data_IF_529554475307
#
_entry.id   IF_529554475307
#
_cell.length_a   1.000
_cell.length_b   1.000
_cell.length_c   1.000
_cell.angle_alpha   90.00
_cell.angle_beta   90.00
_cell.angle_gamma   90.00
#
_symmetry.space_group_name_H-M   'P 1'
#
loop_
_entity.id
_entity.type
_entity.pdbx_description
1 polymer ?
#
# COMPACT_ATOMS: atom_id res chain seq x y z
N UNK A 1 -7.63 -20.51 5.97
CA UNK A 1 -8.20 -19.38 6.12
C UNK A 1 -8.55 -18.99 4.79
N UNK A 2 -9.66 -18.64 3.90
CA UNK A 2 -9.59 -17.48 2.79
C UNK A 2 -10.16 -16.25 2.98
N UNK A 3 -9.28 -15.38 2.23
CA UNK A 3 -9.76 -13.90 2.70
C UNK A 3 -10.88 -13.53 1.38
N UNK A 4 -12.08 -13.56 1.34
CA UNK A 4 -12.84 -12.66 0.10
C UNK A 4 -12.62 -11.51 0.38
N UNK A 5 -12.04 -10.30 0.36
CA UNK A 5 -12.32 -8.86 0.16
C UNK A 5 -13.25 -8.40 0.00
N UNK A 6 -14.48 -8.96 -1.24
CA UNK A 6 -15.21 -8.12 -1.49
C UNK A 6 -16.56 -8.41 0.00
N UNK A 7 -16.30 -9.33 0.92
CA UNK A 7 -17.24 -9.26 1.96
C UNK A 7 -16.77 -8.90 2.77
N UNK A 8 -15.54 -7.96 3.05
CA UNK A 8 -14.52 -7.05 4.15
C UNK A 8 -15.29 -5.89 3.89
N UNK A 9 -15.50 -5.69 5.17
CA UNK A 9 -15.99 -4.11 5.47
C UNK A 9 -14.54 -2.67 5.12
N UNK A 10 -15.24 -1.67 3.51
CA UNK A 10 -14.21 -1.09 3.15
C UNK A 10 -13.84 -0.10 4.42
N UNK A 11 -12.54 0.19 4.80
CA UNK A 11 -12.02 0.89 5.73
C UNK A 11 -11.66 2.75 4.59
N UNK A 12 -11.37 3.52 5.06
CA UNK A 12 -11.66 4.72 4.45
C UNK A 12 -10.27 5.18 5.35
N UNK A 13 -9.07 5.87 4.81
CA UNK A 13 -8.21 6.56 5.50
C UNK A 13 -7.60 7.80 4.76
N UNK A 14 -8.29 9.33 5.10
CA UNK A 14 -8.48 10.43 4.63
C UNK A 14 -6.40 10.81 5.11
N UNK A 15 -5.60 10.76 4.39
CA UNK A 15 -4.41 11.66 4.26
C UNK A 15 -3.62 11.08 5.26
N UNK A 16 -3.78 9.64 4.53
CA UNK A 16 -2.90 8.52 4.99
C UNK A 16 -1.42 8.39 5.13
N UNK A 17 -0.70 8.73 6.21
CA UNK A 17 0.70 9.17 6.60
C UNK A 17 1.08 10.68 6.36
N UNK A 18 -0.03 11.47 5.99
CA UNK A 18 0.46 12.88 5.81
C UNK A 18 0.06 12.62 3.69
N UNK A 19 -0.57 11.43 2.95
CA UNK A 19 -0.55 11.38 1.75
C UNK A 19 -1.79 12.46 1.59
N UNK A 20 -2.01 12.27 -0.02
CA UNK A 20 -2.97 13.15 -0.54
C UNK A 20 -4.19 12.45 -0.52
N UNK A 21 -5.53 12.96 -0.31
CA UNK A 21 -6.65 12.33 -0.80
C UNK A 21 -6.92 10.99 0.30
N UNK A 22 -7.30 9.82 -0.01
CA UNK A 22 -8.13 9.17 0.26
C UNK A 22 -6.91 7.56 -0.20
N UNK A 23 -6.83 6.53 1.00
CA UNK A 23 -6.62 5.20 0.67
C UNK A 23 -8.15 4.48 1.18
N UNK A 24 -8.41 4.12 0.20
CA UNK A 24 -9.94 2.82 0.17
C UNK A 24 -9.13 1.74 -0.03
N UNK A 25 -9.31 0.62 1.34
CA UNK A 25 -8.91 -0.85 1.77
C UNK A 25 -9.66 -1.92 2.40
N UNK A 26 -9.87 -2.82 1.82
CA UNK A 26 -10.44 -4.15 2.42
C UNK A 26 -9.56 -4.80 3.39
N UNK A 27 -9.33 -4.72 4.69
CA UNK A 27 -8.15 -5.36 5.58
C UNK A 27 -8.66 -6.32 6.24
N UNK A 28 -7.47 -7.67 6.33
CA UNK A 28 -7.84 -8.44 7.36
C UNK A 28 -6.33 -8.05 8.00
N UNK A 29 -6.22 -7.91 9.93
CA UNK A 29 -5.03 -7.57 10.91
C UNK A 29 -5.53 -8.26 11.65
N UNK A 30 -4.03 -8.92 12.06
CA UNK A 30 -3.89 -9.66 13.13
C UNK A 30 -2.40 -9.77 13.66
N UNK A 31 -1.81 -10.12 14.85
CA UNK A 31 -1.19 -9.71 15.76
C UNK A 31 0.64 -10.34 14.94
N UNK A 32 0.47 -10.47 13.28
CA UNK A 32 1.79 -11.40 12.83
C UNK A 32 1.33 -10.45 11.31
N UNK A 33 0.43 -10.02 11.05
CA UNK A 33 -0.12 -9.80 9.92
C UNK A 33 -0.97 -8.53 9.43
N UNK A 34 -0.53 -7.88 8.68
CA UNK A 34 -1.50 -6.92 8.09
C UNK A 34 -1.84 -7.16 6.42
N UNK A 35 -2.92 -7.46 5.74
CA UNK A 35 -3.64 -8.23 5.02
C UNK A 35 -4.13 -6.87 3.73
N UNK A 36 -4.19 -6.24 3.00
CA UNK A 36 -5.21 -5.24 2.44
C UNK A 36 -5.19 -5.15 0.89
N UNK A 37 -6.31 -5.44 0.28
CA UNK A 37 -6.80 -4.69 -0.63
C UNK A 37 -6.70 -3.56 -1.05
N UNK A 38 -5.96 -2.46 -1.39
CA UNK A 38 -6.38 -1.08 -1.42
C UNK A 38 -6.53 -0.34 -3.29
N UNK A 39 -7.37 0.73 -3.31
CA UNK A 39 -7.40 1.40 -4.62
C UNK A 39 -6.89 3.10 -3.61
N UNK A 40 -6.25 3.32 -4.65
CA UNK A 40 -6.07 4.83 -4.75
C UNK A 40 -6.27 5.56 -6.05
N UNK A 41 -7.27 6.33 -5.87
CA UNK A 41 -7.69 7.41 -7.18
C UNK A 41 -6.71 8.00 -7.60
N UNK A 42 -7.17 9.12 -8.98
CA UNK A 42 -6.64 9.68 -9.05
C UNK A 42 -5.95 10.93 -8.45
N UNK A 43 -4.57 11.21 -8.32
CA UNK A 43 -3.84 11.97 -7.39
C UNK A 43 -4.12 11.28 -6.26
N UNK A 44 -3.94 10.44 -5.49
CA UNK A 44 -4.16 10.02 -4.18
C UNK A 44 -2.85 9.41 -3.84
N UNK A 45 -2.35 9.55 -2.12
CA UNK A 45 -1.38 8.91 -2.29
C UNK A 45 -1.27 8.15 -1.03
N UNK A 46 -0.49 7.33 -0.40
CA UNK A 46 0.08 7.06 1.04
C UNK A 46 1.08 7.87 0.93
N UNK A 47 1.56 8.56 1.94
CA UNK A 47 2.69 9.36 2.53
C UNK A 47 3.50 8.72 3.01
N UNK A 48 4.80 9.61 2.68
CA UNK A 48 6.33 8.62 3.10
C UNK A 48 6.39 7.87 4.68
N UNK A 49 6.35 6.95 4.89
CA UNK A 49 6.64 6.15 5.86
C UNK A 49 7.72 5.10 6.38
N UNK A 50 7.81 4.87 7.93
CA UNK A 50 9.17 4.17 7.46
C UNK A 50 8.70 2.40 8.14
N UNK A 51 9.06 1.65 8.15
CA UNK A 51 8.77 0.30 8.63
C UNK A 51 9.78 -0.13 9.81
N UNK A 52 9.91 0.48 10.59
CA UNK A 52 10.69 -0.22 11.99
C UNK A 52 10.81 -1.18 12.70
N UNK A 53 9.53 -1.98 12.71
CA UNK A 53 9.24 -3.39 12.82
C UNK A 53 9.09 -4.24 12.52
N UNK A 54 8.79 -3.77 11.10
CA UNK A 54 7.88 -5.10 10.17
C UNK A 54 8.99 -4.55 8.94
N UNK A 55 8.23 -5.25 7.50
CA UNK A 55 8.23 -4.75 6.15
C UNK A 55 6.91 -4.75 5.22
N UNK A 56 6.88 -3.92 3.99
CA UNK A 56 5.76 -4.26 3.31
C UNK A 56 6.19 -4.61 1.81
N UNK A 57 5.38 -5.61 1.68
CA UNK A 57 4.98 -6.07 0.30
C UNK A 57 4.04 -5.59 -0.69
N UNK A 58 3.93 -4.78 -1.57
CA UNK A 58 2.93 -4.02 -2.60
C UNK A 58 3.06 -5.15 -4.10
N UNK A 59 1.64 -5.74 -4.22
CA UNK A 59 1.37 -6.24 -5.84
C UNK A 59 0.78 -5.38 -6.77
N UNK A 60 1.07 -4.20 -7.70
CA UNK A 60 0.16 -3.83 -8.26
C UNK A 60 -0.28 -4.76 -9.29
N UNK A 61 -2.22 -4.62 -8.60
CA UNK A 61 -3.19 -5.52 -9.81
C UNK A 61 -4.07 -4.62 -11.17
N UNK A 62 -3.62 -3.65 -10.95
CA UNK A 62 -4.19 -2.60 -12.01
C UNK A 62 -3.91 -1.08 -11.44
N UNK A 63 -3.78 -0.65 -12.93
CA UNK A 63 -3.70 0.91 -12.93
C UNK A 63 -1.78 0.82 -12.76
N UNK A 64 -1.65 2.07 -12.97
CA UNK A 64 -0.23 2.81 -12.63
C UNK A 64 0.24 3.86 -11.59
N UNK A 65 1.04 4.19 -11.24
CA UNK A 65 1.73 5.07 -10.06
C UNK A 65 3.09 5.18 -10.09
N UNK A 66 3.57 5.49 -8.61
CA UNK A 66 5.25 5.27 -8.69
C UNK A 66 5.27 5.74 -7.08
N UNK A 67 6.75 5.11 -6.57
CA UNK A 67 6.72 4.47 -5.06
C UNK A 67 7.39 5.52 -5.03
N UNK A 68 8.35 6.53 -3.98
CA UNK A 68 9.20 7.01 -3.21
C UNK A 68 9.65 5.90 -2.72
N UNK A 69 11.05 5.67 -3.01
CA UNK A 69 11.92 4.80 -2.35
C UNK A 69 13.44 5.42 -1.88
N UNK A 70 14.04 5.72 -0.76
CA UNK A 70 15.14 6.31 -0.85
C UNK A 70 15.75 7.46 -1.85
N UNK A 71 14.27 8.06 -1.44
CA UNK A 71 15.05 9.14 -2.12
C UNK A 71 14.52 9.52 -4.16
N UNK A 72 14.48 8.31 -4.44
CA UNK A 72 14.35 8.23 -5.44
C UNK A 72 12.82 7.53 -6.16
N UNK A 73 12.48 8.19 -7.50
CA UNK A 73 10.81 8.02 -7.71
C UNK A 73 11.54 6.90 -8.89
N UNK A 74 10.63 5.39 -8.57
CA UNK A 74 10.16 4.35 -9.11
C UNK A 74 8.91 3.98 -10.17
N UNK A 75 8.68 3.68 -11.07
CA UNK A 75 7.59 3.95 -11.62
C UNK A 75 6.94 2.46 -11.70
N UNK A 76 5.54 2.12 -10.92
CA UNK A 76 4.76 1.14 -10.86
C UNK A 76 3.79 0.63 -11.90
N UNK A 77 3.41 -0.38 -12.12
CA UNK A 77 2.25 -0.81 -13.14
C UNK A 77 1.57 -2.21 -12.79
N UNK A 78 0.86 -2.54 -13.42
CA UNK A 78 -0.22 -4.15 -13.26
C UNK A 78 1.11 -4.89 -13.39
N UNK A 79 0.88 -6.17 -12.45
CA UNK A 79 2.21 -6.87 -12.47
C UNK A 79 3.68 -6.69 -11.27
N UNK A 80 3.79 -5.34 -11.55
CA UNK A 80 5.32 -4.91 -10.45
C UNK A 80 4.67 -5.59 -9.58
N UNK A 81 5.88 -5.53 -8.19
CA UNK A 81 6.04 -6.33 -6.63
C UNK A 81 7.03 -5.09 -6.40
N UNK A 82 6.15 -4.35 -5.47
CA UNK A 82 7.60 -3.02 -4.49
C UNK A 82 7.42 -4.00 -3.22
N UNK A 83 9.02 -3.54 -3.16
CA UNK A 83 8.75 -4.26 -1.56
C UNK A 83 9.51 -3.35 -0.65
N UNK A 84 9.48 -3.09 0.56
CA UNK A 84 10.13 -2.32 1.38
C UNK A 84 10.97 -3.42 2.71
N UNK A 85 12.48 -3.47 2.70
CA UNK A 85 12.42 -3.80 3.83
C UNK A 85 12.41 -3.06 5.23
N UNK A 86 12.72 -4.27 5.91
CA UNK A 86 12.75 -2.73 7.37
C UNK A 86 14.00 -2.10 7.31
N UNK A 87 13.23 -0.86 8.31
CA UNK A 87 14.33 0.29 9.22
C UNK A 87 14.16 1.41 7.49
N UNK A 88 13.58 0.76 6.16
CA UNK A 88 13.34 1.50 5.23
C UNK A 88 12.06 2.11 4.76
N UNK A 89 12.07 3.95 4.84
CA UNK A 89 10.82 4.64 3.96
C UNK A 89 10.54 3.98 2.50
N UNK A 90 9.00 4.05 2.77
CA UNK A 90 8.33 4.38 0.94
C UNK A 90 7.34 5.23 1.46
N UNK A 91 7.02 5.88 -0.05
CA UNK A 91 5.60 5.97 -0.14
C UNK A 91 4.97 5.66 -1.45
N UNK A 92 3.70 5.81 -1.72
CA UNK A 92 2.76 5.08 -2.65
C UNK A 92 2.05 6.20 -3.24
N UNK A 93 2.33 6.82 -4.49
CA UNK A 93 1.60 7.65 -4.80
C UNK A 93 0.70 7.39 -6.60
N UNK A 94 0.00 7.87 -6.32
CA UNK A 94 -1.34 7.41 -7.89
C UNK A 94 -1.28 8.96 -8.41
N UNK A 95 0.11 9.17 -9.59
CA UNK A 95 0.17 9.93 -10.16
C UNK A 95 -0.53 9.93 -11.58
N UNK A 96 -0.89 8.97 -12.03
CA UNK A 96 -2.16 8.97 -13.14
C UNK A 96 -3.48 9.42 -13.18
N UNK A 97 -4.56 9.19 -14.48
CA UNK A 97 -6.01 9.47 -14.71
C UNK A 97 -6.75 8.32 -14.19
N UNK A 98 -6.40 7.31 -14.00
CA UNK A 98 -7.19 5.72 -13.31
C UNK A 98 -6.66 5.25 -12.07
N UNK A 99 -7.38 4.78 -11.51
CA UNK A 99 -7.36 4.11 -10.00
C UNK A 99 -6.29 2.82 -10.20
N UNK A 100 -5.32 3.33 -8.84
CA UNK A 100 -4.27 2.29 -8.73
C UNK A 100 -4.68 1.05 -7.99
N UNK A 101 -4.60 0.02 -8.26
CA UNK A 101 -5.43 -1.39 -7.14
C UNK A 101 -4.21 -1.69 -6.63
N UNK A 102 -3.82 -2.29 -5.43
CA UNK A 102 -2.78 -3.05 -5.12
C UNK A 102 -3.27 -3.76 -3.96
N UNK A 103 -2.25 -5.27 -3.81
CA UNK A 103 -2.45 -6.03 -2.91
C UNK A 103 -1.22 -5.35 -2.23
N UNK A 104 -1.38 -5.41 -0.28
CA UNK A 104 -0.02 -5.31 0.28
C UNK A 104 -0.25 -6.45 1.68
N UNK A 105 0.89 -6.95 2.15
CA UNK A 105 1.15 -7.58 3.09
C UNK A 105 2.54 -7.13 3.76
N UNK A 106 2.13 -6.29 5.07
CA UNK A 106 2.98 -5.98 6.27
C UNK A 106 3.22 -6.87 7.41
N UNK A 107 3.85 -7.92 7.23
CA UNK A 107 4.45 -8.80 8.33
C UNK A 107 5.60 -8.18 9.41
N UNK A 108 4.38 -8.21 10.32
CA UNK A 108 5.68 -8.32 11.87
C UNK A 108 6.72 -9.06 12.22
N UNK A 109 7.75 -8.34 12.28
CA UNK A 109 8.85 -9.08 12.37
C UNK A 109 10.04 -9.66 13.74
N UNK A 110 8.94 -8.81 14.88
CA UNK A 110 9.20 -8.61 16.18
C UNK A 110 8.38 -9.55 16.84
N UNK A 111 9.15 -10.25 17.37
CA UNK A 111 8.51 -11.10 18.75
C UNK A 111 9.76 -10.51 20.01
#
# INVERSE_FOLDING_TARGET
MILDFSKIEETVKTQFYGGEKELRAHMNIDKNNKILLGTLEPGASIGLHTHETNSEIIYILSGKGKVLFEGEYELVSAGLCHYCPQGCSHSLINDSNDNLTFFAVVPEHTK
#
